data_IF_148829104830
#
_entry.id   IF_148829104830
#
_cell.length_a   1.000
_cell.length_b   1.000
_cell.length_c   1.000
_cell.angle_alpha   90.00
_cell.angle_beta   90.00
_cell.angle_gamma   90.00
#
_symmetry.space_group_name_H-M   'P 1'
#
loop_
_entity.id
_entity.type
_entity.pdbx_description
1 polymer ?
#
# COMPACT_ATOMS: atom_id res chain seq x y z
N UNK A 1 16.41 24.26 -4.70
CA UNK A 1 16.80 22.79 -5.22
C UNK A 1 15.31 22.86 -5.81
N UNK A 2 15.57 21.51 -6.69
CA UNK A 2 14.45 21.00 -7.22
C UNK A 2 13.77 20.26 -6.78
N UNK A 3 12.49 20.62 -6.45
CA UNK A 3 11.46 19.15 -5.65
C UNK A 3 11.87 18.22 -6.21
N UNK A 4 11.67 17.02 -4.83
CA UNK A 4 11.42 15.81 -5.13
C UNK A 4 10.36 15.50 -5.82
N UNK A 5 10.26 14.03 -6.77
CA UNK A 5 9.09 13.80 -7.05
C UNK A 5 8.76 12.34 -6.25
N UNK A 6 7.32 12.87 -5.41
CA UNK A 6 7.24 11.31 -4.87
C UNK A 6 5.82 10.41 -5.41
N UNK A 7 5.61 9.31 -5.42
CA UNK A 7 4.63 8.73 -5.75
C UNK A 7 3.85 8.23 -4.95
N UNK A 8 2.82 7.70 -4.52
CA UNK A 8 2.01 6.73 -3.73
C UNK A 8 0.87 5.73 -4.53
N UNK A 9 0.89 4.78 -3.98
CA UNK A 9 0.11 3.81 -3.97
C UNK A 9 -0.86 3.06 -2.93
N UNK A 10 -2.07 2.59 -2.65
CA UNK A 10 -2.45 1.61 -1.74
C UNK A 10 -2.87 0.35 -2.60
N UNK A 11 -2.15 -0.92 -2.20
CA UNK A 11 -2.81 -1.90 -2.24
C UNK A 11 -3.57 -2.61 -1.05
N UNK A 12 -3.79 -3.82 -1.11
CA UNK A 12 -4.99 -4.77 -0.60
C UNK A 12 -4.88 -4.29 1.12
N UNK A 13 -5.39 -3.30 1.62
CA UNK A 13 -5.18 -2.47 3.08
C UNK A 13 -6.57 -2.05 2.99
N UNK A 14 -6.42 -1.28 4.39
CA UNK A 14 -7.55 -0.29 4.65
C UNK A 14 -7.45 1.43 4.34
N UNK A 15 -6.53 1.47 3.51
CA UNK A 15 -6.21 3.03 3.33
C UNK A 15 -5.07 3.82 4.71
N UNK A 16 -5.40 3.38 6.02
CA UNK A 16 -5.41 4.03 7.16
C UNK A 16 -3.43 4.74 7.33
N UNK A 17 -2.60 4.01 6.22
CA UNK A 17 -1.45 4.88 6.07
C UNK A 17 -1.01 6.21 5.51
N UNK A 18 -1.94 6.34 4.37
CA UNK A 18 -2.80 7.45 3.53
C UNK A 18 -2.87 8.59 4.57
N UNK A 19 -4.17 7.60 5.18
CA UNK A 19 -4.53 9.03 6.47
C UNK A 19 -3.65 9.40 7.23
N UNK A 20 -2.68 8.40 7.96
CA UNK A 20 -1.80 9.03 8.56
C UNK A 20 -0.66 10.00 7.67
N UNK A 21 -0.38 9.69 6.77
CA UNK A 21 0.19 10.49 5.80
C UNK A 21 -0.43 12.24 6.38
N UNK A 22 -2.15 12.19 5.86
CA UNK A 22 -2.59 13.24 5.62
C UNK A 22 -2.59 14.06 7.01
N UNK A 23 -2.43 13.45 7.94
CA UNK A 23 -2.46 13.41 9.39
C UNK A 23 -1.19 14.35 10.04
N UNK A 24 -0.40 14.51 8.99
CA UNK A 24 0.76 15.38 8.80
C UNK A 24 0.37 16.94 8.68
N UNK A 25 -1.19 17.04 9.40
CA UNK A 25 -2.02 18.72 9.34
C UNK A 25 -1.33 19.62 8.42
N UNK A 26 -0.35 20.70 8.99
CA UNK A 26 -0.17 22.12 9.10
C UNK A 26 1.07 21.70 8.11
N UNK A 27 1.82 20.40 8.43
CA UNK A 27 3.78 20.41 7.83
C UNK A 27 3.40 19.81 6.47
N UNK A 28 1.87 19.87 6.21
CA UNK A 28 1.38 19.42 4.56
C UNK A 28 2.24 20.69 3.40
N UNK A 29 1.84 22.17 4.38
CA UNK A 29 2.08 22.88 3.38
C UNK A 29 3.61 22.87 2.96
N UNK A 30 4.72 22.63 4.52
CA UNK A 30 6.51 22.75 4.25
C UNK A 30 6.64 21.07 2.96
N UNK A 31 5.47 20.02 3.08
CA UNK A 31 5.83 19.35 2.77
C UNK A 31 6.16 19.47 0.88
N UNK A 32 4.98 20.04 0.71
CA UNK A 32 4.54 20.23 -1.21
C UNK A 32 5.27 21.47 -1.42
N UNK A 33 6.59 22.32 -0.30
CA UNK A 33 7.52 23.15 -1.06
C UNK A 33 8.90 22.11 -1.02
N UNK A 34 8.88 20.91 -0.84
CA UNK A 34 9.85 20.13 -1.11
C UNK A 34 9.93 19.28 -2.05
N UNK A 35 8.54 18.47 -2.27
CA UNK A 35 7.96 17.80 -2.96
C UNK A 35 6.75 17.65 -4.31
N UNK A 36 6.65 17.22 -4.84
CA UNK A 36 5.56 17.69 -6.02
C UNK A 36 5.18 15.87 -6.04
N UNK A 37 4.09 15.59 -5.96
CA UNK A 37 3.26 14.36 -5.98
C UNK A 37 3.25 13.83 -7.47
N UNK A 38 3.38 12.94 -8.08
CA UNK A 38 3.26 12.61 -9.25
C UNK A 38 2.06 10.95 -9.10
N UNK A 39 1.83 9.87 -9.56
CA UNK A 39 1.59 9.08 -9.67
C UNK A 39 0.33 8.65 -8.09
N UNK A 40 -0.44 8.90 -7.82
CA UNK A 40 -0.83 9.06 -5.99
C UNK A 40 -2.39 8.79 -6.28
N UNK A 41 -3.32 8.04 -5.10
CA UNK A 41 -4.60 7.88 -5.30
C UNK A 41 -5.07 9.14 -4.56
N UNK A 42 -4.28 10.11 -3.64
CA UNK A 42 -4.85 11.70 -3.13
C UNK A 42 -4.63 12.89 -4.07
N UNK A 43 -4.48 12.63 -5.26
CA UNK A 43 -4.50 13.26 -6.51
C UNK A 43 -4.95 13.05 -7.84
N UNK A 44 -5.17 13.80 -8.53
CA UNK A 44 -5.77 13.40 -9.60
C UNK A 44 -4.83 12.86 -11.10
N UNK A 45 -3.62 12.33 -10.49
CA UNK A 45 -2.40 11.95 -11.39
C UNK A 45 -3.04 10.56 -11.13
N UNK A 46 -3.82 9.28 -11.97
CA UNK A 46 -3.52 8.20 -12.12
C UNK A 46 -2.25 6.62 -12.62
N UNK A 47 -1.88 7.66 -13.46
CA UNK A 47 -0.59 7.25 -14.14
C UNK A 47 1.28 7.59 -13.94
N UNK A 48 1.85 7.43 -13.77
CA UNK A 48 3.14 7.81 -13.57
C UNK A 48 3.46 8.78 -15.08
N UNK A 49 3.66 9.89 -14.86
CA UNK A 49 3.98 11.28 -15.73
C UNK A 49 5.36 11.52 -15.84
N UNK A 50 6.11 10.71 -15.01
CA UNK A 50 8.07 10.86 -14.98
C UNK A 50 8.17 9.69 -14.31
N UNK A 51 9.74 9.72 -13.85
CA UNK A 51 10.48 8.89 -13.20
C UNK A 51 10.48 9.62 -11.79
N UNK A 52 10.17 8.97 -10.83
CA UNK A 52 9.76 9.25 -9.56
C UNK A 52 11.32 9.29 -8.46
N UNK A 53 11.78 10.14 -7.31
CA UNK A 53 12.44 9.54 -6.09
C UNK A 53 12.11 8.55 -5.72
N UNK A 54 11.12 8.48 -4.65
CA UNK A 54 10.82 8.23 -3.91
C UNK A 54 9.15 7.55 -4.42
N UNK A 55 8.59 6.22 -4.43
CA UNK A 55 7.55 5.41 -4.01
C UNK A 55 6.96 5.26 -2.53
N UNK A 56 5.88 5.81 -2.00
CA UNK A 56 5.39 5.07 -0.77
C UNK A 56 4.12 4.14 -1.18
N UNK A 57 4.51 2.91 -0.80
CA UNK A 57 3.62 1.65 -0.64
C UNK A 57 2.72 1.45 0.56
N UNK A 58 1.73 1.62 0.83
CA UNK A 58 0.72 0.61 1.56
C UNK A 58 -0.16 -0.28 1.21
N UNK A 59 -0.47 -1.29 1.91
CA UNK A 59 -1.26 -2.46 1.74
C UNK A 59 -0.44 -3.57 0.93
N UNK A 60 -1.06 -5.21 1.29
CA UNK A 60 0.03 -6.25 0.89
C UNK A 60 -0.60 -6.42 -0.71
N UNK A 61 0.09 -7.33 -1.23
CA UNK A 61 -0.56 -8.03 -2.93
C UNK A 61 -1.54 -9.06 -2.35
N UNK A 62 -2.81 -9.16 -3.18
CA UNK A 62 -3.81 -9.74 -2.51
C UNK A 62 -4.11 -10.29 -4.22
N UNK A 63 -4.36 -9.69 -4.99
CA UNK A 63 -4.47 -9.74 -6.77
C UNK A 63 -3.46 -9.26 -7.27
N UNK A 64 -3.75 -9.90 -8.82
CA UNK A 64 -2.81 -9.87 -9.48
C UNK A 64 -2.61 -8.44 -10.16
N UNK A 65 -3.58 -7.71 -9.93
CA UNK A 65 -2.99 -5.98 -10.12
C UNK A 65 -2.49 -5.60 -9.40
N UNK A 66 -2.67 -6.03 -7.97
CA UNK A 66 -1.78 -5.23 -6.91
C UNK A 66 -0.12 -5.64 -7.16
N UNK A 67 -0.25 -7.06 -7.52
CA UNK A 67 1.43 -7.39 -8.05
C UNK A 67 2.01 -6.34 -9.54
N UNK A 68 1.30 -6.21 -10.10
CA UNK A 68 1.02 -5.74 -11.29
C UNK A 68 2.16 -3.92 -10.70
N UNK A 69 0.68 -3.15 -9.99
CA UNK A 69 0.89 -1.69 -9.58
C UNK A 69 2.53 -1.98 -8.87
N UNK A 70 2.35 -2.49 -8.16
CA UNK A 70 3.81 -2.81 -7.34
C UNK A 70 4.67 -2.81 -7.89
N UNK A 71 4.98 -3.95 -9.15
CA UNK A 71 5.95 -3.69 -9.92
C UNK A 71 6.16 -2.50 -10.90
N UNK A 72 4.97 -1.97 -11.37
CA UNK A 72 5.29 -0.59 -12.23
C UNK A 72 5.92 0.04 -10.99
N UNK A 73 5.53 0.12 -9.51
CA UNK A 73 5.94 1.54 -8.84
C UNK A 73 7.70 0.96 -8.67
N UNK A 74 8.08 -0.36 -8.56
CA UNK A 74 9.51 -1.10 -8.77
C UNK A 74 10.22 -0.06 -9.73
N UNK A 75 9.60 0.31 -10.77
CA UNK A 75 10.15 0.50 -12.62
C UNK A 75 10.50 1.86 -12.42
N UNK A 76 9.51 2.80 -11.81
CA UNK A 76 9.23 4.11 -12.11
C UNK A 76 10.11 5.26 -11.15
N UNK A 77 10.07 4.14 -9.88
CA UNK A 77 10.78 4.86 -7.86
C UNK A 77 12.25 4.33 -8.09
N UNK A 78 13.15 5.39 -8.03
CA UNK A 78 14.67 4.98 -7.26
C UNK A 78 14.46 4.20 -5.99
N UNK A 79 14.04 4.83 -5.23
CA UNK A 79 13.37 3.72 -3.63
C UNK A 79 12.23 3.87 -3.35
N UNK A 80 11.79 2.43 -2.90
CA UNK A 80 10.52 2.02 -2.57
C UNK A 80 10.29 1.90 -1.23
N UNK A 81 9.29 2.80 -0.13
CA UNK A 81 9.25 2.88 1.06
C UNK A 81 8.10 2.09 1.27
N UNK A 82 7.63 0.63 2.02
CA UNK A 82 6.63 -0.24 2.41
C UNK A 82 6.14 0.40 3.38
N UNK A 83 5.20 1.13 3.88
CA UNK A 83 4.61 1.77 4.60
C UNK A 83 3.86 1.05 5.41
N UNK A 84 3.53 0.70 7.20
CA UNK A 84 2.42 -0.31 7.30
C UNK A 84 2.68 -1.42 7.52
N UNK A 85 1.84 -2.44 8.48
CA UNK A 85 2.26 -4.02 8.60
C UNK A 85 1.65 -4.72 7.57
N UNK A 86 0.62 -3.99 6.77
CA UNK A 86 0.31 -4.82 5.36
C UNK A 86 0.94 -4.72 4.27
N UNK A 87 1.93 -3.97 4.33
CA UNK A 87 2.57 -3.89 3.32
C UNK A 87 4.16 -4.54 3.05
N UNK A 88 4.37 -4.42 5.07
CA UNK A 88 5.57 -5.51 5.25
C UNK A 88 5.57 -6.60 5.40
N UNK A 89 4.64 -7.09 6.15
CA UNK A 89 4.52 -8.12 6.49
C UNK A 89 3.06 -9.19 6.51
N UNK A 90 2.14 -8.34 5.40
CA UNK A 90 0.92 -8.86 4.52
C UNK A 90 -0.56 -8.14 5.74
N UNK A 91 -0.01 -8.35 7.35
CA UNK A 91 -0.81 -7.47 7.97
C UNK A 91 -2.62 -8.13 8.07
N UNK A 92 -3.12 -7.39 8.44
CA UNK A 92 -4.65 -8.00 8.51
C UNK A 92 -5.19 -8.33 7.27
N UNK A 93 -4.96 -7.99 5.82
CA UNK A 93 -5.33 -8.98 4.62
C UNK A 93 -4.93 -10.21 4.68
N UNK A 94 -3.18 -10.53 5.12
CA UNK A 94 -2.81 -11.81 5.43
C UNK A 94 -3.47 -12.67 5.97
N UNK A 95 -4.35 -12.15 6.74
CA UNK A 95 -5.25 -13.40 7.93
C UNK A 95 -5.78 -14.42 6.95
N UNK A 96 -6.07 -14.09 5.70
CA UNK A 96 -7.19 -14.95 4.81
C UNK A 96 -6.01 -15.97 4.59
N UNK A 97 -4.98 -16.36 4.56
CA UNK A 97 -3.61 -17.03 4.33
C UNK A 97 -3.59 -18.47 5.04
N UNK A 98 -4.72 -18.29 6.18
CA UNK A 98 -4.64 -19.28 6.99
C UNK A 98 -5.97 -20.25 6.21
N UNK A 99 -6.72 -19.69 5.52
CA UNK A 99 -7.89 -20.72 4.95
C UNK A 99 -7.79 -20.79 3.42
N UNK A 100 -7.37 -21.37 2.92
CA UNK A 100 -8.17 -21.96 1.27
C UNK A 100 -8.79 -20.56 0.51
N UNK A 101 -8.24 -20.26 -0.51
CA UNK A 101 -8.60 -19.41 -0.99
C UNK A 101 -10.30 -19.41 -1.79
N UNK A 102 -10.57 -20.66 -1.87
CA UNK A 102 -11.73 -21.33 -2.64
C UNK A 102 -12.87 -21.38 -1.41
N UNK A 103 -12.69 -21.90 -0.58
CA UNK A 103 -13.10 -21.51 0.90
C UNK A 103 -13.50 -20.38 1.30
N UNK A 104 -12.55 -19.20 1.35
CA UNK A 104 -13.20 -17.74 1.19
C UNK A 104 -13.77 -17.24 0.55
N UNK A 105 -13.53 -17.34 -0.75
CA UNK A 105 -14.60 -17.05 -1.87
C UNK A 105 -16.32 -17.54 -1.78
N UNK A 106 -15.89 -18.55 -1.51
CA UNK A 106 -17.50 -19.70 -1.37
C UNK A 106 -18.51 -18.95 -0.24
N UNK A 107 -17.10 -18.80 1.36
CA UNK A 107 -18.23 -18.11 1.80
C UNK A 107 -18.50 -16.70 1.73
N UNK A 108 -17.86 -15.97 1.17
CA UNK A 108 -17.99 -15.12 0.96
C UNK A 108 -19.23 -14.65 -0.15
N UNK A 109 -19.86 -15.43 -1.49
CA UNK A 109 -20.47 -15.23 -2.37
C UNK A 109 -21.23 -16.29 -2.57
N UNK A 110 -21.34 -17.27 -1.58
CA UNK A 110 -22.09 -18.80 -1.88
C UNK A 110 -22.71 -19.02 -0.85
N UNK A 111 -22.43 -18.27 0.64
CA UNK A 111 -22.64 -19.38 1.83
C UNK A 111 -23.17 -18.24 2.85
N UNK A 112 -21.98 -17.09 2.82
CA UNK A 112 -22.48 -16.32 3.72
C UNK A 112 -23.64 -15.84 4.08
N UNK A 113 -23.99 -15.61 5.26
CA UNK A 113 -25.48 -14.90 6.09
C UNK A 113 -26.17 -14.00 5.12
N UNK A 114 -25.10 -13.27 4.50
CA UNK A 114 -25.68 -12.16 3.60
C UNK A 114 -25.95 -12.61 2.16
N UNK A 115 -25.54 -13.38 1.35
CA UNK A 115 -25.57 -14.27 0.15
C UNK A 115 -27.22 -14.22 0.20
N UNK A 116 -27.97 -13.51 -0.61
CA UNK A 116 -29.77 -13.97 -1.26
C UNK A 116 -29.47 -15.29 -1.75
N UNK A 117 -30.56 -15.66 -1.44
CA UNK A 117 -30.99 -17.35 -2.19
C UNK A 117 -31.41 -16.52 -3.76
N UNK A 118 -31.23 -15.75 -4.16
CA UNK A 118 -31.50 -15.33 -5.85
C UNK A 118 -29.93 -16.04 -6.49
N UNK A 119 -28.99 -16.24 -5.26
CA UNK A 119 -27.80 -17.13 -6.54
C UNK A 119 -28.09 -18.66 -6.71
N UNK A 120 -29.31 -19.09 -6.78
CA UNK A 120 -29.69 -20.04 -7.16
C UNK A 120 -28.54 -21.09 -8.21
N UNK A 121 -27.70 -20.48 -9.12
CA UNK A 121 -26.79 -21.19 -9.91
C UNK A 121 -25.26 -21.23 -9.43
N UNK A 122 -25.51 -21.04 -7.80
CA UNK A 122 -24.03 -20.87 -7.62
C UNK A 122 -22.93 -20.32 -8.13
N UNK A 123 -23.08 -19.10 -8.75
CA UNK A 123 -22.33 -18.47 -9.70
C UNK A 123 -20.99 -17.76 -8.64
N UNK A 124 -19.51 -18.18 -8.93
CA UNK A 124 -18.47 -17.20 -8.52
C UNK A 124 -18.67 -15.97 -9.26
N UNK A 125 -17.88 -14.84 -8.88
CA UNK A 125 -17.35 -13.95 -10.11
C UNK A 125 -16.35 -14.35 -10.08
N UNK A 126 -16.53 -13.77 -12.02
CA UNK A 126 -15.28 -14.23 -12.60
C UNK A 126 -15.37 -13.82 -14.30
N UNK A 127 -15.01 -12.36 -14.40
CA UNK A 127 -14.84 -11.97 -14.89
C UNK A 127 -13.55 -11.30 -15.73
N UNK A 128 -13.08 -11.18 -16.95
CA UNK A 128 -12.01 -10.32 -17.61
C UNK A 128 -11.66 -9.40 -16.55
N UNK A 129 -12.47 -8.70 -16.14
CA UNK A 129 -12.52 -6.80 -15.95
C UNK A 129 -11.91 -7.08 -14.45
N UNK A 130 -12.09 -8.40 -13.64
CA UNK A 130 -11.83 -8.41 -12.14
C UNK A 130 -10.92 -9.29 -12.30
N UNK A 131 -10.05 -8.92 -11.46
CA UNK A 131 -8.57 -9.21 -10.79
C UNK A 131 -8.22 -10.10 -10.39
N UNK A 132 -7.83 -10.99 -11.02
CA UNK A 132 -7.65 -12.46 -10.46
C UNK A 132 -6.96 -12.28 -9.02
N UNK A 133 -7.47 -12.93 -7.67
CA UNK A 133 -7.31 -13.69 -6.22
C UNK A 133 -5.99 -14.09 -6.31
N UNK A 134 -5.20 -13.75 -5.81
CA UNK A 134 -3.81 -15.12 -5.35
C UNK A 134 -4.41 -15.70 -4.56
N UNK A 135 -3.60 -16.73 -4.46
CA UNK A 135 -3.26 -17.95 -3.47
C UNK A 135 -3.29 -17.02 -2.01
N UNK A 136 -2.69 -16.29 -1.88
CA UNK A 136 -2.12 -15.70 -0.18
C UNK A 136 -1.95 -14.60 -0.87
N UNK A 137 -2.20 -13.67 0.52
CA UNK A 137 -1.60 -12.45 0.55
C UNK A 137 0.13 -12.24 0.71
N UNK A 138 0.44 -11.19 -0.33
CA UNK A 138 2.32 -11.24 0.08
C UNK A 138 2.35 -10.30 0.47
N UNK A 139 3.37 -10.19 1.45
CA UNK A 139 4.14 -8.46 1.56
C UNK A 139 5.12 -8.23 0.19
N UNK A 140 4.78 -6.88 0.50
CA UNK A 140 5.59 -6.26 -0.95
C UNK A 140 6.99 -6.58 -1.04
N UNK A 141 7.98 -6.62 -0.17
CA UNK A 141 9.27 -7.37 -0.05
C UNK A 141 9.46 -8.72 -1.26
N UNK A 142 8.16 -9.74 -0.89
CA UNK A 142 8.62 -11.02 -1.92
C UNK A 142 8.26 -10.48 -3.11
N UNK A 143 7.64 -9.78 -3.90
CA UNK A 143 7.00 -9.48 -4.77
C UNK A 143 8.29 -8.75 -5.88
N UNK A 144 8.55 -7.44 -4.63
CA UNK A 144 9.79 -6.57 -5.41
C UNK A 144 10.27 -5.83 -4.34
N UNK A 145 11.88 -5.96 -4.79
CA UNK A 145 12.77 -5.05 -3.71
C UNK A 145 12.35 -3.74 -3.05
N UNK A 146 12.05 -4.05 -1.62
CA UNK A 146 12.16 -2.59 -0.92
C UNK A 146 13.01 -1.75 -0.45
N UNK A 147 13.16 -0.62 -0.20
CA UNK A 147 14.40 0.03 0.38
C UNK A 147 14.51 0.15 1.67
N UNK A 148 13.33 0.93 2.25
CA UNK A 148 12.90 1.28 3.29
C UNK A 148 11.68 0.65 3.82
N UNK A 149 11.20 0.22 5.10
CA UNK A 149 9.91 0.27 6.01
C UNK A 149 9.36 1.22 6.98
N UNK A 150 8.35 1.38 6.98
CA UNK A 150 8.13 2.14 8.07
C UNK A 150 6.99 1.19 8.80
N UNK A 151 6.92 0.80 9.87
CA UNK A 151 6.08 -0.39 10.72
C UNK A 151 5.46 0.46 11.06
N UNK A 152 4.35 -0.24 11.90
CA UNK A 152 2.96 1.04 12.53
C UNK A 152 1.41 0.33 11.62
N UNK A 153 0.50 0.21 12.27
CA UNK A 153 -0.73 0.12 12.15
C UNK A 153 -2.12 1.04 12.24
N UNK A 154 -1.43 2.55 11.85
CA UNK A 154 -0.37 3.13 10.34
C UNK A 154 0.56 3.31 11.34
N UNK A 155 1.47 3.63 11.06
CA UNK A 155 2.56 4.67 11.78
C UNK A 155 2.31 5.34 12.08
N UNK A 156 2.63 6.36 12.58
CA UNK A 156 2.28 7.49 13.02
C UNK A 156 3.05 8.70 11.93
N UNK A 157 1.83 9.74 12.35
CA UNK A 157 2.31 11.23 11.12
C UNK A 157 3.46 11.97 11.57
N UNK A 158 3.99 11.52 12.90
CA UNK A 158 5.39 12.06 13.07
C UNK A 158 6.49 11.08 12.50
N UNK A 159 6.41 9.99 12.48
CA UNK A 159 7.20 8.76 12.14
C UNK A 159 7.30 8.39 10.07
N UNK A 160 5.88 9.18 9.97
CA UNK A 160 5.79 9.72 8.22
C UNK A 160 6.58 10.82 7.67
N UNK A 161 6.51 12.21 8.57
CA UNK A 161 6.93 13.08 8.20
C UNK A 161 8.61 13.21 8.39
N UNK A 162 8.67 12.27 9.76
CA UNK A 162 10.33 12.70 9.99
C UNK A 162 11.22 11.57 8.51
N UNK A 163 10.73 10.63 8.08
CA UNK A 163 10.97 9.59 7.54
C UNK A 163 10.88 9.69 5.47
N UNK A 164 9.85 10.74 5.31
CA UNK A 164 9.77 11.79 3.86
C UNK A 164 10.58 12.87 4.13
N UNK A 165 11.05 13.46 5.15
CA UNK A 165 11.91 14.69 5.31
C UNK A 165 13.38 14.49 5.29
N UNK A 166 13.65 13.25 5.95
CA UNK A 166 14.79 12.71 6.05
C UNK A 166 15.86 11.88 4.40
N UNK A 167 14.42 11.48 3.78
CA UNK A 167 14.33 10.54 2.52
C UNK A 167 14.78 12.08 1.55
N UNK A 168 13.37 12.96 1.64
CA UNK A 168 13.80 13.73 0.53
C UNK A 168 15.36 14.69 0.61
N UNK A 169 15.84 15.15 2.08
CA UNK A 169 16.82 15.49 2.11
C UNK A 169 18.34 14.90 2.00
N UNK A 170 18.00 13.41 1.67
CA UNK A 170 18.76 12.64 1.53
C UNK A 170 19.64 12.10 2.46
N UNK A 171 18.98 12.46 3.64
CA UNK A 171 19.94 11.88 4.93
C UNK A 171 19.06 10.64 4.76
N UNK A 172 20.27 9.66 6.15
CA UNK A 172 19.91 8.36 7.14
C UNK A 172 18.39 8.91 7.13
N UNK A 173 17.75 7.28 6.99
CA UNK A 173 16.34 7.33 7.66
C UNK A 173 16.87 6.54 8.73
N UNK A 174 16.66 7.20 10.18
CA UNK A 174 17.16 6.72 11.60
C UNK A 174 15.61 6.97 11.77
N UNK A 175 14.90 4.84 12.19
CA UNK A 175 13.92 5.16 12.92
C UNK A 175 14.17 4.72 14.78
N UNK A 176 13.87 5.36 15.29
CA UNK A 176 14.05 5.35 17.06
C UNK A 176 13.15 4.01 17.11
N UNK A 177 14.03 3.12 18.47
CA UNK A 177 13.25 1.73 18.64
C UNK A 177 11.94 2.17 19.23
N UNK A 178 11.98 3.43 19.93
CA UNK A 178 10.91 3.32 20.90
C UNK A 178 9.57 4.24 19.66
N UNK A 179 9.83 4.67 18.85
CA UNK A 179 8.67 4.65 17.75
C UNK A 179 8.61 3.69 16.90
N UNK A 180 8.76 2.74 17.17
CA UNK A 180 8.15 1.28 16.34
C UNK A 180 7.32 0.89 17.13
N UNK A 181 6.04 0.99 16.75
CA UNK A 181 4.89 0.31 16.90
C UNK A 181 4.39 -0.85 16.08
N UNK A 182 4.12 -1.95 16.10
CA UNK A 182 3.48 -3.15 15.61
C UNK A 182 1.85 -3.14 15.92
N UNK A 183 1.20 -2.52 16.41
CA UNK A 183 0.03 -2.63 17.47
C UNK A 183 -0.86 -1.61 16.88
#
# INVERSE_FOLDING_TARGET
>A
MSKKVVATTSLAGCFGCHMSLLDIDERILKLIELVEFDKSPINDLKSFTRRCDIGFIEGGCSTSENVEVLKEFRRHCDTLVAVGECAIMGGLPAMRNAVPISECLEEAYLYGFTVRDSNEERIMPNDEDIPMMLDRVYPCHEVVKIDYSLPGCPPTADLIWNALTALVLGKELEVPYESLRYD
#
